data_IF_497796860727
#
_entry.id   IF_497796860727
#
_cell.length_a   1.000
_cell.length_b   1.000
_cell.length_c   1.000
_cell.angle_alpha   90.00
_cell.angle_beta   90.00
_cell.angle_gamma   90.00
#
_symmetry.space_group_name_H-M   'P 1'
#
loop_
_entity.id
_entity.type
_entity.pdbx_description
1 polymer ?
#
# COMPACT_ATOMS: atom_id res chain seq x y z
N UNK A 1 20.67 20.29 -7.11
CA UNK A 1 20.39 19.72 -7.46
C UNK A 1 19.24 19.07 -7.14
N UNK A 2 18.98 19.06 -7.88
CA UNK A 2 17.51 17.87 -7.76
C UNK A 2 17.01 16.74 -7.33
N UNK A 3 18.83 16.35 -7.04
CA UNK A 3 18.81 15.53 -6.76
C UNK A 3 18.32 15.12 -5.62
N UNK A 4 18.23 16.13 -4.73
CA UNK A 4 17.63 15.48 -3.28
C UNK A 4 16.19 15.24 -3.46
N UNK A 5 15.78 15.67 -4.39
CA UNK A 5 14.53 14.86 -4.32
C UNK A 5 14.53 13.27 -4.40
N UNK A 6 15.43 13.18 -5.14
CA UNK A 6 16.03 11.92 -5.47
C UNK A 6 16.10 11.37 -4.24
N UNK A 7 17.07 11.88 -3.41
CA UNK A 7 17.37 11.25 -2.25
C UNK A 7 16.09 10.72 -1.60
N UNK A 8 15.46 11.51 -1.60
CA UNK A 8 14.03 11.05 -0.45
C UNK A 8 13.44 9.78 -0.65
N UNK A 9 13.26 9.30 -2.02
CA UNK A 9 12.89 7.99 -2.47
C UNK A 9 13.89 6.88 -1.88
N UNK A 10 13.78 5.96 -1.09
CA UNK A 10 14.56 4.74 -1.16
C UNK A 10 14.08 3.51 -1.69
N UNK A 11 14.39 4.20 -2.56
CA UNK A 11 14.33 2.52 -4.06
C UNK A 11 14.95 2.77 -5.05
N UNK A 12 15.19 1.65 -5.51
CA UNK A 12 15.78 1.88 -7.10
C UNK A 12 15.32 2.65 -8.11
N UNK A 13 16.22 3.15 -9.51
CA UNK A 13 15.39 3.73 -10.46
C UNK A 13 14.00 2.93 -10.76
N UNK A 14 13.99 1.78 -11.13
CA UNK A 14 13.09 1.04 -11.65
C UNK A 14 11.68 0.89 -10.98
N UNK A 15 12.04 1.26 -9.69
CA UNK A 15 10.71 1.09 -8.85
C UNK A 15 10.16 2.81 -8.63
N UNK A 16 11.38 3.58 -8.18
CA UNK A 16 10.83 5.06 -8.45
C UNK A 16 10.01 5.27 -10.20
N UNK A 17 10.66 4.96 -11.13
CA UNK A 17 9.92 4.90 -12.46
C UNK A 17 8.39 4.20 -12.39
N UNK A 18 8.11 3.15 -11.63
CA UNK A 18 6.83 2.83 -11.52
C UNK A 18 6.53 3.23 -10.90
N UNK A 19 6.75 3.76 -9.49
CA UNK A 19 6.12 4.77 -8.43
C UNK A 19 5.53 5.73 -9.36
N UNK A 20 6.32 6.46 -10.51
CA UNK A 20 5.46 7.92 -10.74
C UNK A 20 4.36 7.20 -11.62
N UNK A 21 4.72 6.48 -12.62
CA UNK A 21 3.56 6.07 -13.10
C UNK A 21 2.38 5.50 -12.95
N UNK A 22 2.33 4.65 -12.12
CA UNK A 22 1.15 4.24 -10.98
C UNK A 22 0.61 5.69 -10.48
N UNK A 23 1.31 6.80 -10.08
CA UNK A 23 0.81 7.90 -9.16
C UNK A 23 0.01 8.68 -10.93
N UNK A 24 0.60 8.55 -11.92
CA UNK A 24 -0.30 9.24 -12.79
C UNK A 24 -1.23 8.83 -13.57
N UNK A 25 -1.20 7.28 -13.60
CA UNK A 25 -2.29 6.23 -13.74
C UNK A 25 -3.61 6.75 -13.01
N UNK A 26 -3.24 6.81 -11.15
CA UNK A 26 -4.24 7.12 -10.26
C UNK A 26 -4.79 8.23 -10.82
N UNK A 27 -4.20 9.49 -10.70
CA UNK A 27 -4.46 10.69 -10.72
C UNK A 27 -5.62 10.97 -12.34
N UNK A 28 -5.04 10.54 -13.91
CA UNK A 28 -5.61 10.55 -14.74
C UNK A 28 -6.67 9.49 -15.29
N UNK A 29 -6.32 8.03 -15.22
CA UNK A 29 -7.20 7.08 -15.29
C UNK A 29 -8.13 7.03 -14.39
N UNK A 30 -7.78 7.11 -12.92
CA UNK A 30 -8.39 6.63 -11.88
C UNK A 30 -9.04 7.59 -11.01
N UNK A 31 -8.78 9.06 -11.70
CA UNK A 31 -9.28 10.07 -11.22
C UNK A 31 -9.44 10.41 -9.77
N UNK A 32 -8.42 10.12 -9.18
CA UNK A 32 -8.43 9.86 -7.66
C UNK A 32 -8.09 11.23 -7.19
N UNK A 33 -9.06 11.59 -5.93
CA UNK A 33 -8.90 12.80 -5.32
C UNK A 33 -7.59 13.27 -4.81
N UNK A 34 -6.77 14.26 -5.24
CA UNK A 34 -5.70 14.81 -4.82
C UNK A 34 -5.00 14.44 -3.75
N UNK A 35 -6.18 14.55 -2.76
CA UNK A 35 -5.60 14.52 -1.16
C UNK A 35 -5.45 12.76 -0.85
N UNK A 36 -6.33 12.19 -1.80
CA UNK A 36 -5.83 10.42 -1.49
C UNK A 36 -4.82 9.83 -2.42
N UNK A 37 -4.60 10.86 -3.51
CA UNK A 37 -3.51 10.38 -4.22
C UNK A 37 -2.22 10.68 -3.58
N UNK A 38 -2.25 11.75 -2.64
CA UNK A 38 -1.22 12.45 -2.19
C UNK A 38 -0.98 11.34 -0.68
N UNK A 39 -2.06 10.82 -0.22
CA UNK A 39 -1.77 9.81 1.17
C UNK A 39 -0.85 8.40 0.61
N UNK A 40 -1.73 8.11 -0.59
CA UNK A 40 -1.32 6.80 -0.93
C UNK A 40 0.15 7.01 -1.82
N UNK A 41 0.56 7.80 -1.87
CA UNK A 41 2.10 8.30 -2.46
C UNK A 41 2.93 7.92 -1.40
N UNK A 42 2.26 8.70 -0.08
CA UNK A 42 2.71 8.57 0.96
C UNK A 42 3.27 7.00 1.81
N UNK A 43 1.84 6.83 1.29
CA UNK A 43 2.15 5.47 2.12
C UNK A 43 3.09 4.44 1.14
N UNK A 44 3.37 4.27 -0.28
CA UNK A 44 3.97 3.69 -1.05
C UNK A 44 5.28 4.05 -0.52
N UNK A 45 5.86 5.48 -0.26
CA UNK A 45 7.46 6.10 0.18
C UNK A 45 7.01 5.67 1.73
N UNK A 46 6.39 5.54 2.64
CA UNK A 46 6.90 5.11 3.60
C UNK A 46 7.14 3.43 3.47
N UNK A 47 6.27 2.58 2.60
CA UNK A 47 6.51 1.24 2.92
C UNK A 47 8.13 1.10 1.88
N UNK A 48 8.23 1.57 1.31
CA UNK A 48 9.55 1.56 0.24
C UNK A 48 10.95 1.75 1.55
N UNK A 49 10.47 2.83 2.30
CA UNK A 49 11.87 2.89 3.11
C UNK A 49 11.72 1.86 4.26
N UNK A 50 10.97 1.44 4.98
CA UNK A 50 10.88 0.19 5.72
C UNK A 50 11.50 -1.00 4.58
N UNK A 51 11.19 -1.15 3.71
CA UNK A 51 11.63 -2.04 2.95
C UNK A 51 13.24 -1.95 3.25
N UNK A 52 13.51 -1.10 2.64
CA UNK A 52 15.20 -0.42 2.32
C UNK A 52 15.95 -0.84 3.67
N UNK A 53 15.48 -0.32 4.76
CA UNK A 53 15.94 -0.65 6.14
C UNK A 53 16.06 -1.83 6.59
N UNK A 54 15.05 -2.75 6.32
CA UNK A 54 14.83 -4.25 6.04
C UNK A 54 15.45 -5.12 5.94
N UNK A 55 15.77 -4.51 4.76
CA UNK A 55 16.64 -5.55 3.82
C UNK A 55 18.29 -5.23 3.97
N UNK A 56 18.37 -3.48 4.16
CA UNK A 56 19.12 -3.05 4.13
C UNK A 56 19.81 -2.60 2.76
N UNK A 57 18.87 -2.77 1.82
CA UNK A 57 19.08 -1.93 0.57
C UNK A 57 17.74 -1.27 0.16
N UNK A 58 17.77 -0.20 -0.97
CA UNK A 58 16.60 -0.32 -1.77
C UNK A 58 16.41 -1.01 -2.13
N UNK A 59 15.15 -1.12 -2.51
CA UNK A 59 14.65 -2.18 -2.94
C UNK A 59 14.07 -2.23 -4.26
N UNK A 60 14.53 -2.59 -5.64
CA UNK A 60 14.36 -2.78 -7.20
C UNK A 60 12.95 -3.78 -7.53
N UNK A 61 13.04 -3.48 -8.86
CA UNK A 61 11.19 -4.65 -8.85
C UNK A 61 11.44 -5.99 -8.74
N UNK A 62 12.35 -6.48 -8.76
CA UNK A 62 12.82 -7.92 -8.78
C UNK A 62 12.80 -8.21 -6.77
N UNK A 63 13.05 -7.18 -6.12
CA UNK A 63 12.89 -7.41 -5.15
C UNK A 63 11.59 -7.03 -4.48
N UNK A 64 10.76 -6.75 -5.25
CA UNK A 64 9.40 -6.37 -4.69
C UNK A 64 8.98 -7.23 -4.82
N UNK A 65 9.00 -8.22 -5.99
CA UNK A 65 8.56 -9.36 -6.80
C UNK A 65 8.55 -10.37 -5.65
N UNK A 66 9.58 -10.81 -4.76
CA UNK A 66 10.16 -11.54 -3.73
C UNK A 66 9.89 -11.80 -2.29
N UNK A 67 9.62 -10.19 -1.97
CA UNK A 67 8.87 -10.21 -0.69
C UNK A 67 8.31 -11.47 -0.70
N UNK A 68 8.14 -11.54 0.76
CA UNK A 68 7.88 -13.02 1.57
C UNK A 68 6.93 -11.82 2.56
N UNK A 69 5.52 -12.77 2.69
CA UNK A 69 4.48 -11.98 3.69
C UNK A 69 5.20 -12.33 4.96
N UNK A 70 6.13 -12.32 5.37
CA UNK A 70 6.81 -12.25 6.63
C UNK A 70 6.73 -10.86 6.51
N UNK A 71 7.74 -10.23 5.47
CA UNK A 71 8.07 -9.27 5.24
C UNK A 71 7.12 -8.00 5.36
N UNK A 72 5.78 -8.25 4.79
CA UNK A 72 5.44 -7.42 4.99
C UNK A 72 4.28 -7.33 5.91
N UNK A 73 4.49 -8.51 6.49
CA UNK A 73 3.67 -7.89 7.72
C UNK A 73 4.73 -7.51 9.12
N UNK A 74 6.26 -7.63 8.95
CA UNK A 74 6.89 -7.17 9.58
C UNK A 74 6.43 -5.43 8.98
N UNK A 75 5.77 -4.83 8.30
CA UNK A 75 5.68 -3.55 8.12
C UNK A 75 4.50 -3.36 8.48
N UNK A 76 3.84 -4.13 8.57
CA UNK A 76 2.53 -3.88 9.82
C UNK A 76 2.53 -3.90 11.07
N UNK A 77 3.52 -4.38 11.31
CA UNK A 77 3.90 -5.12 12.83
C UNK A 77 4.35 -3.12 13.32
N UNK A 78 5.56 -2.67 12.31
CA UNK A 78 6.08 -1.74 12.18
C UNK A 78 5.47 -0.37 12.69
N UNK A 79 4.11 -0.48 11.94
CA UNK A 79 3.16 0.69 11.93
C UNK A 79 2.50 0.60 12.91
N UNK A 80 2.08 -0.90 13.68
CA UNK A 80 1.36 -0.55 14.85
C UNK A 80 2.38 -0.31 16.00
N UNK A 81 3.48 -0.78 15.61
CA UNK A 81 4.25 -0.46 17.08
C UNK A 81 4.71 0.68 17.26
N UNK A 82 4.57 1.63 16.35
CA UNK A 82 4.74 3.47 15.94
C UNK A 82 3.51 3.46 16.02
N UNK A 83 2.27 3.10 16.40
CA UNK A 83 1.82 3.94 16.88
C UNK A 83 0.23 3.93 16.08
N UNK A 84 0.49 4.11 14.43
CA UNK A 84 -0.46 4.60 13.77
C UNK A 84 -1.79 3.89 13.92
N UNK A 85 -2.46 4.82 13.85
CA UNK A 85 -4.27 4.05 13.85
C UNK A 85 -4.34 3.02 12.79
N UNK A 86 -5.42 1.62 13.12
CA UNK A 86 -5.89 0.87 12.55
C UNK A 86 -6.24 1.52 10.89
N UNK A 87 -7.08 2.64 10.84
CA UNK A 87 -7.60 3.01 9.58
C UNK A 87 -6.74 3.58 8.47
N UNK A 88 -5.46 4.31 9.75
CA UNK A 88 -4.19 4.36 8.47
C UNK A 88 -3.93 3.52 7.87
N UNK A 89 -3.40 2.60 8.67
CA UNK A 89 -2.62 0.94 7.99
C UNK A 89 -3.34 0.42 7.13
N UNK A 90 -4.74 0.61 7.27
CA UNK A 90 -5.80 -0.17 6.19
C UNK A 90 -5.84 0.33 4.71
N UNK A 91 -5.37 2.25 4.72
CA UNK A 91 -5.36 2.79 3.55
C UNK A 91 -3.88 2.53 3.17
N UNK A 92 -3.03 2.41 3.77
CA UNK A 92 -1.78 2.08 3.46
C UNK A 92 -1.74 0.95 2.68
N UNK A 93 -2.48 -0.62 3.24
CA UNK A 93 -2.28 -1.56 2.67
C UNK A 93 -2.87 -1.46 1.47
N UNK A 94 -4.28 -0.87 1.75
CA UNK A 94 -4.87 -0.61 0.36
C UNK A 94 -4.23 -0.25 -0.96
N UNK A 95 -3.06 1.00 -0.73
CA UNK A 95 -2.51 1.48 -1.30
C UNK A 95 -0.99 0.74 -2.00
N UNK A 96 -0.68 -0.06 -1.15
CA UNK A 96 -0.11 -1.15 -1.90
C UNK A 96 -0.32 -2.38 -2.49
N UNK A 97 -1.51 -2.67 -2.51
CA UNK A 97 -2.34 -3.68 -3.03
C UNK A 97 -2.51 -2.98 -4.37
N UNK A 98 -3.25 -1.58 -4.33
CA UNK A 98 -3.13 -1.31 -5.40
C UNK A 98 -2.23 -0.69 -6.48
N UNK A 99 -0.60 -0.94 -6.00
CA UNK A 99 0.53 -0.34 -6.50
C UNK A 99 0.89 -1.76 -7.25
N UNK A 100 0.97 -2.84 -6.38
CA UNK A 100 1.06 -4.26 -6.94
C UNK A 100 0.36 -4.68 -8.15
N UNK A 101 -0.98 -4.56 -7.95
CA UNK A 101 -1.93 -4.75 -8.93
C UNK A 101 -1.83 -4.38 -9.89
N UNK A 102 -0.77 -2.52 -10.23
CA UNK A 102 -0.66 -1.91 -11.11
C UNK A 102 0.88 -2.30 -11.86
N UNK A 103 1.96 -3.05 -10.86
CA UNK A 103 2.76 -3.34 -11.48
C UNK A 103 2.67 -4.95 -12.29
N UNK A 104 1.51 -5.44 -11.82
CA UNK A 104 1.42 -6.91 -12.46
C UNK A 104 0.29 -6.78 -13.57
N UNK A 105 0.05 -5.70 -13.66
CA UNK A 105 -0.72 -5.49 -15.58
C UNK A 105 0.18 -5.11 -16.17
N UNK A 106 1.39 -4.35 -15.81
CA UNK A 106 1.76 -3.69 -16.77
C UNK A 106 3.65 -4.79 -16.94
N UNK A 107 3.49 -6.17 -16.00
CA UNK A 107 3.93 -7.22 -15.82
C UNK A 107 5.87 -6.23 -15.36
N UNK A 108 5.58 -5.72 -14.62
CA UNK A 108 6.67 -5.46 -14.07
C UNK A 108 7.20 -5.87 -13.07
N UNK A 109 6.31 -6.68 -12.06
CA UNK A 109 6.24 -7.38 -11.05
C UNK A 109 5.19 -8.08 -10.66
N UNK A 110 4.91 -9.40 -10.11
CA UNK A 110 4.04 -9.86 -9.33
C UNK A 110 4.34 -10.33 -7.71
N UNK A 111 3.46 -10.43 -7.15
CA UNK A 111 4.05 -11.23 -6.02
C UNK A 111 2.71 -11.70 -5.21
N UNK A 112 2.39 -12.83 -5.00
CA UNK A 112 1.22 -13.26 -4.93
C UNK A 112 1.02 -13.17 -3.55
N UNK A 113 2.44 -13.29 -2.57
CA UNK A 113 2.31 -13.12 -0.61
C UNK A 113 1.33 -11.55 -0.80
N UNK A 114 1.54 -11.09 -1.38
CA UNK A 114 0.32 -9.85 -0.64
C UNK A 114 -1.16 -10.26 -0.98
N UNK A 115 -1.51 -11.05 -1.50
CA UNK A 115 -2.94 -11.63 -1.36
C UNK A 115 -3.24 -12.04 -0.41
N UNK A 116 -2.20 -12.78 0.47
CA UNK A 116 -2.78 -13.29 2.13
C UNK A 116 -2.54 -12.26 3.14
N UNK A 117 -2.48 -11.04 3.11
CA UNK A 117 -2.84 -10.21 4.10
C UNK A 117 -4.06 -10.16 3.91
N UNK A 118 -3.92 -9.70 5.76
CA UNK A 118 -5.20 -9.19 5.92
C UNK A 118 -5.32 -7.77 6.35
N UNK A 119 -6.59 -7.29 6.27
CA UNK A 119 -6.80 -6.18 6.36
C UNK A 119 -6.74 -5.73 7.54
N UNK A 120 -6.57 -4.84 8.80
CA UNK A 120 -6.87 -4.87 9.79
C UNK A 120 -7.76 -4.43 10.46
N UNK A 121 -8.64 -4.97 11.59
CA UNK A 121 -10.44 -4.86 11.63
C UNK A 121 -10.14 -3.53 11.93
N UNK A 122 -11.48 -3.21 11.04
CA UNK A 122 -12.00 -1.79 11.82
C UNK A 122 -12.74 -1.50 12.44
N UNK A 123 -13.86 -2.77 12.30
CA UNK A 123 -15.20 -2.55 12.95
C UNK A 123 -15.18 -2.89 14.39
N UNK A 124 -14.28 -3.08 15.26
CA UNK A 124 -14.25 -3.47 16.22
C UNK A 124 -14.51 -2.01 16.94
N UNK A 125 -14.40 -0.94 16.28
CA UNK A 125 -14.18 0.26 17.14
C UNK A 125 -15.53 1.21 16.85
N UNK A 126 -16.38 0.24 16.42
CA UNK A 126 -17.48 0.91 15.85
C UNK A 126 -18.83 -0.02 16.29
N UNK A 127 -18.63 -0.55 17.22
CA UNK A 127 -19.61 -1.12 17.54
C UNK A 127 -21.08 -0.91 17.73
N UNK A 128 -21.00 -0.50 18.87
CA UNK A 128 -22.17 -0.20 19.30
C UNK A 128 -23.46 0.43 19.09
N UNK A 129 -23.32 1.04 17.63
CA UNK A 129 -24.11 1.47 17.37
C UNK A 129 -24.55 0.88 16.05
N UNK A 130 -24.26 -0.33 15.59
CA UNK A 130 -24.42 -0.97 14.69
C UNK A 130 -24.63 -1.93 15.04
N UNK A 131 -25.65 -2.57 14.51
CA UNK A 131 -25.88 -3.83 14.25
C UNK A 131 -24.57 -4.83 13.71
N UNK A 132 -24.43 -5.76 14.05
CA UNK A 132 -23.99 -6.98 13.32
C UNK A 132 -23.76 -7.25 12.10
N UNK A 133 -24.83 -7.29 11.09
CA UNK A 133 -25.18 -7.25 10.22
C UNK A 133 -24.89 -6.18 9.39
N UNK A 134 -24.92 -4.89 9.52
CA UNK A 134 -24.67 -3.66 9.46
C UNK A 134 -22.73 -3.34 9.27
N UNK A 135 -22.32 -3.79 10.57
CA UNK A 135 -20.84 -3.53 10.55
C UNK A 135 -20.09 -5.11 9.82
N UNK A 136 -21.03 -5.65 9.34
CA UNK A 136 -20.70 -6.64 8.08
C UNK A 136 -20.70 -6.24 6.69
N UNK A 137 -21.72 -5.50 6.37
CA UNK A 137 -21.84 -5.51 5.19
C UNK A 137 -20.75 -4.22 4.80
N UNK A 138 -20.80 -3.20 5.88
CA UNK A 138 -19.65 -1.95 5.82
C UNK A 138 -18.22 -2.80 5.27
N UNK A 139 -17.80 -4.03 6.18
CA UNK A 139 -16.82 -4.94 5.95
C UNK A 139 -16.76 -5.25 4.73
N UNK A 140 -18.06 -6.05 3.69
CA UNK A 140 -17.99 -6.30 2.98
C UNK A 140 -17.74 -5.35 1.60
N UNK A 141 -17.98 -4.00 2.31
CA UNK A 141 -18.20 -2.66 0.80
C UNK A 141 -16.97 -2.39 0.76
N UNK A 142 -16.07 -2.21 1.42
CA UNK A 142 -14.75 -1.71 1.60
C UNK A 142 -13.92 -2.88 0.94
N UNK A 143 -14.30 -4.34 1.00
CA UNK A 143 -13.55 -5.62 0.50
C UNK A 143 -13.70 -5.24 -1.25
N UNK A 144 -14.89 -5.54 -1.27
CA UNK A 144 -15.14 -5.20 -2.48
C UNK A 144 -14.92 -3.91 -3.48
N UNK A 145 -14.48 -3.14 -2.67
CA UNK A 145 -14.11 -1.66 -3.48
C UNK A 145 -12.60 -2.03 -3.37
N UNK A 146 -12.17 -2.55 -2.80
CA UNK A 146 -10.57 -3.13 -2.63
C UNK A 146 -10.38 -3.68 -4.20
N UNK A 147 -11.08 -4.47 -4.30
CA UNK A 147 -10.90 -5.61 -5.07
C UNK A 147 -11.37 -5.29 -6.41
N UNK A 148 -11.83 -3.91 -6.49
CA UNK A 148 -11.94 -3.89 -7.91
C UNK A 148 -11.04 -3.44 -8.43
N UNK A 149 -11.45 -3.51 -9.92
CA UNK A 149 -9.98 -3.26 -10.76
C UNK A 149 -10.16 -1.80 -10.73
N UNK A 150 -9.78 -1.01 -9.99
CA UNK A 150 -10.02 -0.21 -10.26
C UNK A 150 -8.95 0.66 -11.64
#
# INVERSE_FOLDING_TARGET
>A
MARSARLILPAAADVANALAAWQRWLGDERRVAAATLEAYVGDLQGFLRFIAEHRGTPADLAALATLKQTDFRAWLAARSSSGLAKSSTARALAALRSFYRFLARRKLADNPAIAGLRTPKLAKSVPKALSVDEADDVVREIEAQSDEPW
#
